data_IF_090110477617
#
_entry.id   IF_090110477617
#
_cell.length_a   1.000
_cell.length_b   1.000
_cell.length_c   1.000
_cell.angle_alpha   90.00
_cell.angle_beta   90.00
_cell.angle_gamma   90.00
#
_symmetry.space_group_name_H-M   'P 1'
#
loop_
_entity.id
_entity.type
_entity.pdbx_description
1 polymer ?
#
# COMPACT_ATOMS: atom_id res chain seq x y z
N UNK A 1 -4.43 -7.11 -1.09
CA UNK A 1 -5.65 -8.04 -1.10
C UNK A 1 -6.63 -7.65 -2.68
N UNK A 2 -7.45 -8.66 -2.64
CA UNK A 2 -8.01 -9.03 -3.73
C UNK A 2 -9.68 -8.96 -3.62
N UNK A 3 -10.51 -8.77 -4.19
CA UNK A 3 -11.76 -8.65 -4.13
C UNK A 3 -12.52 -9.57 -5.34
N UNK A 4 -12.94 -10.77 -4.81
CA UNK A 4 -13.04 -10.99 -6.04
C UNK A 4 -14.98 -11.22 -6.23
N UNK A 5 -15.23 -11.52 -7.83
CA UNK A 5 -16.77 -10.88 -8.03
C UNK A 5 -17.38 -12.57 -8.55
N UNK A 6 -17.96 -12.90 -7.61
CA UNK A 6 -18.70 -13.87 -7.73
C UNK A 6 -20.16 -13.99 -8.70
N UNK A 7 -20.30 -15.50 -9.20
CA UNK A 7 -21.90 -14.89 -9.39
C UNK A 7 -22.94 -15.60 -8.52
N UNK A 8 -24.57 -14.90 -8.46
CA UNK A 8 -25.03 -15.36 -6.66
C UNK A 8 -25.30 -16.70 -6.87
N UNK A 9 -25.18 -17.02 -5.26
CA UNK A 9 -25.76 -18.50 -4.82
C UNK A 9 -24.17 -19.43 -5.15
N UNK A 10 -23.24 -19.00 -6.22
CA UNK A 10 -21.77 -19.80 -6.06
C UNK A 10 -20.63 -18.97 -5.07
N UNK A 11 -20.21 -19.44 -4.14
CA UNK A 11 -19.23 -19.39 -3.69
C UNK A 11 -17.59 -18.94 -3.86
N UNK A 12 -17.55 -19.34 -5.22
CA UNK A 12 -16.09 -19.59 -5.68
C UNK A 12 -16.09 -19.13 -7.07
N UNK A 13 -15.33 -18.29 -8.18
CA UNK A 13 -15.16 -18.37 -9.60
C UNK A 13 -14.85 -19.57 -10.23
N UNK A 14 -14.23 -20.71 -9.74
CA UNK A 14 -14.00 -22.26 -9.82
C UNK A 14 -15.11 -22.93 -10.23
N UNK A 15 -16.35 -22.46 -9.33
CA UNK A 15 -17.72 -22.99 -9.38
C UNK A 15 -18.57 -22.52 -10.94
N UNK A 16 -18.08 -21.29 -10.96
CA UNK A 16 -18.76 -20.33 -11.91
C UNK A 16 -18.80 -20.79 -13.56
N UNK A 17 -19.69 -20.33 -14.38
CA UNK A 17 -19.65 -20.67 -16.01
C UNK A 17 -18.43 -19.84 -16.32
N UNK A 18 -17.68 -20.70 -17.29
CA UNK A 18 -17.26 -20.21 -18.05
C UNK A 18 -17.52 -18.95 -18.98
N UNK A 19 -18.87 -19.15 -19.22
CA UNK A 19 -19.20 -17.83 -19.99
C UNK A 19 -19.85 -16.62 -19.45
N UNK A 20 -19.34 -16.62 -18.11
CA UNK A 20 -20.02 -15.84 -17.38
C UNK A 20 -18.65 -14.71 -16.64
N UNK A 21 -17.49 -15.31 -16.87
CA UNK A 21 -16.33 -14.53 -16.47
C UNK A 21 -15.87 -13.34 -17.58
N UNK A 22 -15.98 -13.52 -18.69
CA UNK A 22 -16.14 -12.07 -19.50
C UNK A 22 -16.72 -10.80 -18.67
N UNK A 23 -18.49 -11.10 -18.19
CA UNK A 23 -19.28 -10.26 -17.63
C UNK A 23 -18.75 -9.97 -16.24
N UNK A 24 -17.97 -10.80 -15.42
CA UNK A 24 -18.23 -10.63 -14.17
C UNK A 24 -16.34 -9.85 -14.28
N UNK A 25 -15.73 -9.75 -15.09
CA UNK A 25 -14.45 -8.77 -15.86
C UNK A 25 -14.84 -7.42 -15.65
N UNK A 26 -15.74 -7.35 -16.53
CA UNK A 26 -16.72 -6.39 -17.13
C UNK A 26 -16.68 -5.37 -15.98
N UNK A 27 -17.88 -6.19 -15.18
CA UNK A 27 -18.43 -5.44 -14.18
C UNK A 27 -17.62 -4.97 -13.09
N UNK A 28 -16.53 -5.64 -12.96
CA UNK A 28 -15.34 -5.46 -11.74
C UNK A 28 -14.94 -4.13 -12.34
N UNK A 29 -14.72 -4.00 -13.59
CA UNK A 29 -14.31 -2.94 -14.10
C UNK A 29 -15.14 -1.55 -13.89
N UNK A 30 -16.26 -1.75 -14.07
CA UNK A 30 -17.43 -0.67 -14.15
C UNK A 30 -17.41 -0.46 -12.59
N UNK A 31 -17.20 -1.36 -11.60
CA UNK A 31 -17.22 -0.75 -10.25
C UNK A 31 -16.06 -0.23 -9.80
N UNK A 32 -14.69 -0.52 -10.32
CA UNK A 32 -13.51 0.14 -9.94
C UNK A 32 -13.63 1.63 -10.74
N UNK A 33 -13.72 1.74 -12.14
CA UNK A 33 -13.90 2.84 -12.59
C UNK A 33 -14.90 4.14 -11.75
N UNK A 34 -15.92 3.38 -11.08
CA UNK A 34 -17.09 4.57 -10.36
C UNK A 34 -16.44 4.79 -8.97
N UNK A 35 -15.90 3.80 -8.49
CA UNK A 35 -14.83 4.16 -7.51
C UNK A 35 -13.69 5.08 -7.45
N UNK A 36 -13.17 4.72 -8.58
CA UNK A 36 -12.34 5.95 -8.91
C UNK A 36 -12.84 7.12 -9.28
N UNK A 37 -13.33 7.39 -9.62
CA UNK A 37 -14.07 8.76 -10.37
C UNK A 37 -14.88 9.53 -8.93
N UNK A 38 -15.52 8.48 -8.00
CA UNK A 38 -16.06 9.24 -6.77
C UNK A 38 -14.92 9.21 -5.47
N UNK A 39 -13.77 8.51 -5.42
CA UNK A 39 -12.83 8.12 -4.79
C UNK A 39 -11.60 9.26 -4.83
N UNK A 40 -10.50 9.11 -3.55
CA UNK A 40 -9.11 9.33 -3.95
C UNK A 40 -8.20 8.05 -4.17
N UNK A 41 -8.53 7.48 -4.47
CA UNK A 41 -7.89 6.50 -4.89
C UNK A 41 -6.80 6.61 -5.84
N UNK A 42 -5.66 6.52 -5.47
CA UNK A 42 -4.47 6.36 -6.36
C UNK A 42 -4.21 5.72 -7.25
N UNK A 43 -4.50 6.28 -8.59
CA UNK A 43 -4.01 5.35 -9.38
C UNK A 43 -2.42 5.11 -9.88
N UNK A 44 -2.81 3.73 -10.24
CA UNK A 44 -0.89 3.22 -10.40
C UNK A 44 -0.62 2.83 -11.55
N UNK A 45 0.39 3.39 -12.42
CA UNK A 45 0.91 3.50 -13.51
C UNK A 45 1.26 1.80 -14.01
N UNK A 46 0.91 0.68 -13.59
CA UNK A 46 0.49 -0.37 -13.49
C UNK A 46 0.00 -1.27 -12.90
N UNK A 47 -0.61 -2.72 -13.13
CA UNK A 47 -1.42 -3.55 -12.32
C UNK A 47 -0.10 -4.26 -11.21
N UNK A 48 1.16 -3.96 -11.64
CA UNK A 48 2.50 -4.69 -10.73
C UNK A 48 2.92 -3.91 -9.83
N UNK A 49 2.49 -2.44 -9.89
CA UNK A 49 2.89 -1.71 -9.38
C UNK A 49 2.71 -1.87 -7.59
N UNK A 50 3.47 -1.11 -7.18
CA UNK A 50 2.75 -0.93 -5.38
C UNK A 50 2.98 0.70 -4.63
N UNK A 51 1.96 0.56 -4.24
CA UNK A 51 1.62 1.85 -3.61
C UNK A 51 2.72 2.31 -2.57
N UNK A 52 3.92 1.91 -1.86
CA UNK A 52 5.23 1.68 -1.16
C UNK A 52 6.16 1.99 -2.24
N UNK A 53 6.07 1.27 -3.63
CA UNK A 53 7.31 1.10 -4.37
C UNK A 53 6.89 2.60 -5.29
N UNK A 54 5.74 3.19 -5.45
CA UNK A 54 5.69 4.83 -5.87
C UNK A 54 6.00 5.85 -5.25
N UNK A 55 6.57 5.58 -4.11
CA UNK A 55 6.63 6.66 -2.85
C UNK A 55 5.84 6.93 -2.17
N UNK A 56 4.38 6.45 -2.49
CA UNK A 56 2.85 6.59 -1.42
C UNK A 56 3.51 6.33 -0.48
N UNK A 57 3.03 7.06 0.77
CA UNK A 57 3.56 6.89 2.26
C UNK A 57 1.63 6.66 2.94
N UNK A 58 0.85 7.38 2.83
CA UNK A 58 -0.60 6.90 3.04
C UNK A 58 -1.57 7.32 1.98
N UNK A 59 -2.50 6.27 1.68
CA UNK A 59 -3.49 6.51 0.66
C UNK A 59 -3.73 5.30 0.30
N UNK A 60 -4.85 4.55 -0.37
CA UNK A 60 -5.17 3.27 -1.43
C UNK A 60 -5.08 3.29 -2.89
N UNK A 61 -4.99 2.21 -3.37
CA UNK A 61 -5.15 2.09 -4.83
C UNK A 61 -6.21 1.26 -4.82
N UNK A 62 -6.92 0.66 -6.16
CA UNK A 62 -7.83 -0.14 -6.69
C UNK A 62 -7.54 -0.54 -8.10
N UNK A 63 -7.35 -1.30 -8.15
CA UNK A 63 -7.09 -1.91 -9.78
C UNK A 63 -7.34 -3.05 -9.98
N UNK A 64 -7.73 -3.15 -11.98
CA UNK A 64 -8.10 -4.65 -11.83
C UNK A 64 -6.89 -4.88 -13.18
N UNK A 65 -6.45 -5.93 -12.45
CA UNK A 65 -5.07 -6.84 -12.61
C UNK A 65 -5.12 -6.95 -14.28
N UNK A 66 -4.47 -6.45 -14.97
CA UNK A 66 -3.89 -6.89 -16.23
C UNK A 66 -2.92 -8.40 -16.00
N UNK A 67 -3.04 -9.41 -16.88
CA UNK A 67 -2.31 -10.17 -17.36
C UNK A 67 -2.00 -10.40 -18.49
N UNK A 68 -2.34 -9.25 -19.11
CA UNK A 68 -1.81 -9.18 -20.90
C UNK A 68 -0.42 -8.86 -20.83
N UNK A 69 0.50 -8.21 -21.81
CA UNK A 69 1.56 -7.71 -22.58
C UNK A 69 1.71 -6.58 -22.56
N UNK A 70 2.43 -5.55 -22.54
CA UNK A 70 2.61 -4.47 -22.42
C UNK A 70 1.96 -3.75 -23.88
N UNK A 71 1.64 -4.74 -24.77
CA UNK A 71 1.43 -4.50 -26.43
C UNK A 71 -0.41 -4.97 -26.44
N UNK A 72 -0.97 -5.84 -25.49
CA UNK A 72 -2.14 -5.82 -25.77
C UNK A 72 -2.53 -6.26 -23.70
N UNK A 73 -3.71 -5.61 -23.27
CA UNK A 73 -3.92 -5.63 -21.96
C UNK A 73 -5.10 -6.92 -22.19
N UNK A 74 -4.91 -7.72 -21.12
CA UNK A 74 -6.08 -8.72 -20.82
C UNK A 74 -6.33 -9.05 -19.67
N UNK A 75 -8.11 -8.69 -19.19
CA UNK A 75 -8.20 -9.02 -17.91
C UNK A 75 -8.89 -10.35 -17.84
N UNK A 76 -8.21 -11.43 -17.79
CA UNK A 76 -8.62 -12.80 -17.31
C UNK A 76 -9.51 -13.36 -15.85
N UNK A 77 -9.18 -12.29 -14.79
CA UNK A 77 -10.00 -12.28 -14.08
C UNK A 77 -10.66 -11.49 -13.24
N UNK A 78 -11.59 -11.53 -12.72
CA UNK A 78 -12.89 -10.77 -11.63
C UNK A 78 -12.59 -10.59 -10.69
N UNK A 79 -10.91 -9.56 -10.66
CA UNK A 79 -10.88 -9.34 -8.93
C UNK A 79 -10.31 -7.84 -9.53
N UNK A 80 -10.75 -7.36 -8.02
CA UNK A 80 -10.00 -5.84 -7.70
C UNK A 80 -9.00 -6.05 -7.31
N UNK A 81 -7.71 -5.86 -7.53
CA UNK A 81 -6.75 -5.71 -6.45
C UNK A 81 -6.31 -4.32 -5.51
N UNK A 82 -7.37 -4.40 -4.08
CA UNK A 82 -6.59 -3.09 -2.80
C UNK A 82 -5.80 -3.47 -2.70
N UNK A 83 -4.53 -1.90 -2.95
CA UNK A 83 -3.60 -1.78 -1.91
C UNK A 83 -4.20 -0.46 -0.84
N UNK A 84 -3.25 -0.53 0.57
CA UNK A 84 -3.72 0.35 1.77
C UNK A 84 -2.09 0.32 2.09
N UNK A 85 -1.58 1.89 2.44
CA UNK A 85 -0.46 1.93 2.58
C UNK A 85 -0.90 3.36 4.06
N UNK A 86 -0.20 3.21 5.25
CA UNK A 86 -0.26 4.33 6.11
C UNK A 86 0.66 3.94 7.03
N UNK A 87 0.35 4.98 8.38
CA UNK A 87 1.15 5.28 8.98
C UNK A 87 1.17 4.50 10.49
N UNK A 88 0.40 3.23 10.65
CA UNK A 88 -0.16 2.20 11.58
C UNK A 88 -0.89 1.17 10.90
N UNK A 89 -0.71 -0.09 11.29
CA UNK A 89 -1.53 -0.97 10.89
C UNK A 89 -3.31 -1.08 11.30
N UNK A 90 -3.63 -0.02 12.31
CA UNK A 90 -5.08 -0.22 12.68
C UNK A 90 -5.49 0.18 11.72
N UNK A 91 -4.81 1.81 10.96
CA UNK A 91 -5.35 2.97 10.11
C UNK A 91 -5.31 2.11 8.62
N UNK A 92 -4.69 1.09 8.55
CA UNK A 92 -4.07 0.49 7.21
C UNK A 92 -5.74 -0.61 7.37
N UNK A 93 -5.86 -1.04 8.28
CA UNK A 93 -6.96 -1.94 8.44
C UNK A 93 -8.39 -1.08 8.53
N UNK A 94 -8.42 -0.10 9.15
CA UNK A 94 -9.83 0.82 8.94
C UNK A 94 -9.76 1.29 7.51
N UNK A 95 -8.83 1.87 7.17
CA UNK A 95 -8.82 2.20 5.47
C UNK A 95 -9.79 1.02 4.73
N UNK A 96 -8.80 -0.26 4.73
CA UNK A 96 -9.35 -1.72 4.07
C UNK A 96 -10.76 -1.61 4.22
N UNK A 97 -11.16 -1.92 5.44
CA UNK A 97 -12.99 -2.17 5.28
C UNK A 97 -13.43 -1.02 4.95
N UNK A 98 -13.22 0.23 5.34
CA UNK A 98 -14.09 1.45 4.43
C UNK A 98 -14.15 1.21 2.84
N UNK A 99 -12.94 0.52 2.42
CA UNK A 99 -12.53 0.55 0.87
C UNK A 99 -13.68 -0.67 0.28
N UNK A 100 -13.25 -1.79 1.26
CA UNK A 100 -14.37 -2.85 0.66
C UNK A 100 -15.78 -2.47 0.81
N UNK A 101 -16.39 -2.14 1.83
CA UNK A 101 -17.81 -1.57 2.23
C UNK A 101 -18.01 -0.31 1.35
N UNK A 102 -16.96 0.24 0.64
CA UNK A 102 -17.19 1.36 -0.71
C UNK A 102 -17.61 0.28 -1.95
N UNK A 103 -16.43 -0.77 -2.18
CA UNK A 103 -16.85 -1.52 -3.08
C UNK A 103 -18.18 -2.19 -3.47
N UNK A 104 -18.66 -2.79 -2.38
CA UNK A 104 -19.63 -3.78 -2.06
C UNK A 104 -21.12 -3.03 -2.02
N UNK A 105 -20.98 -1.48 -1.66
CA UNK A 105 -22.22 -0.16 -1.77
C UNK A 105 -22.51 -0.07 -3.26
N UNK A 106 -21.05 0.44 -4.03
CA UNK A 106 -21.21 0.36 -5.70
C UNK A 106 -21.57 -0.79 -6.58
N UNK A 107 -21.13 -1.53 -6.03
CA UNK A 107 -21.48 -3.12 -6.81
C UNK A 107 -23.52 -3.07 -6.39
N UNK A 108 -23.55 -3.11 -5.56
CA UNK A 108 -24.97 -3.50 -4.91
C UNK A 108 -26.07 -2.08 -5.58
N UNK A 109 -25.12 -0.94 -5.81
CA UNK A 109 -25.94 0.30 -6.64
C UNK A 109 -26.33 0.42 -7.73
N UNK A 110 -24.93 -0.37 -8.60
CA UNK A 110 -25.08 -0.35 -9.88
C UNK A 110 -26.26 -1.81 -10.07
N UNK A 111 -26.36 -2.69 -9.57
CA UNK A 111 -27.32 -3.67 -9.89
C UNK A 111 -28.77 -3.58 -9.26
N UNK A 112 -29.09 -2.59 -8.46
CA UNK A 112 -29.92 -2.20 -8.30
C UNK A 112 -30.76 -1.33 -8.89
N UNK A 113 -29.72 -0.63 -9.27
CA UNK A 113 -30.40 0.77 -9.98
C UNK A 113 -30.38 0.23 -11.73
N UNK A 114 -30.25 -1.21 -11.84
CA UNK A 114 -30.54 -1.91 -13.11
C UNK A 114 -31.91 -2.83 -12.92
N UNK A 115 -32.51 -3.02 -11.87
CA UNK A 115 -33.94 -3.46 -10.99
C UNK A 115 -33.19 -4.92 -10.89
N UNK A 116 -32.03 -5.34 -10.56
CA UNK A 116 -31.50 -7.05 -10.48
C UNK A 116 -32.32 -6.86 -8.70
N UNK A 117 -33.21 -7.86 -8.54
CA UNK A 117 -33.68 -8.30 -7.09
C UNK A 117 -32.33 -9.06 -6.20
N UNK A 118 -31.92 -8.51 -4.81
CA UNK A 118 -30.92 -8.82 -4.26
C UNK A 118 -30.33 -10.08 -4.15
N UNK A 119 -31.23 -11.55 -4.69
CA UNK A 119 -30.99 -12.76 -4.44
C UNK A 119 -30.24 -13.20 -5.54
N UNK A 120 -29.93 -12.06 -6.68
CA UNK A 120 -29.65 -12.01 -7.55
C UNK A 120 -28.41 -11.35 -8.09
N UNK A 121 -27.94 -10.49 -7.02
CA UNK A 121 -26.22 -9.93 -7.13
C UNK A 121 -25.49 -10.93 -7.04
N UNK A 122 -24.26 -10.48 -7.89
CA UNK A 122 -22.67 -10.65 -8.22
C UNK A 122 -22.29 -10.46 -6.75
N UNK A 123 -21.75 -10.92 -6.19
CA UNK A 123 -21.10 -11.36 -4.40
C UNK A 123 -19.54 -10.64 -4.58
N UNK A 124 -19.43 -9.73 -3.77
CA UNK A 124 -17.88 -9.13 -3.76
C UNK A 124 -17.52 -10.21 -2.50
N UNK A 125 -16.38 -10.82 -2.58
CA UNK A 125 -15.59 -12.06 -1.64
C UNK A 125 -14.17 -11.62 -1.55
N UNK A 126 -13.83 -11.63 -0.17
CA UNK A 126 -12.22 -10.90 0.06
C UNK A 126 -11.26 -12.46 -0.36
N UNK A 127 -10.30 -12.37 -0.65
CA UNK A 127 -9.27 -13.11 -0.71
C UNK A 127 -8.17 -12.35 -0.42
N UNK A 128 -7.47 -13.14 0.55
CA UNK A 128 -7.46 -14.07 1.49
C UNK A 128 -8.45 -13.05 2.60
N UNK A 129 -9.38 -14.39 3.36
CA UNK A 129 -10.36 -14.11 4.19
C UNK A 129 -9.96 -12.67 5.41
N UNK A 130 -8.80 -12.84 5.21
CA UNK A 130 -8.07 -11.63 6.47
C UNK A 130 -6.66 -10.74 6.02
N UNK A 131 -6.44 -9.75 5.88
CA UNK A 131 -5.75 -8.86 5.42
C UNK A 131 -4.25 -8.56 6.13
N UNK A 132 -3.35 -9.38 4.67
CA UNK A 132 -2.63 -9.22 5.22
C UNK A 132 -1.70 -8.24 5.40
N UNK A 133 -0.84 -7.34 6.60
CA UNK A 133 -0.20 -6.15 6.81
C UNK A 133 1.16 -6.56 7.43
N UNK A 134 1.83 -6.02 6.11
CA UNK A 134 3.75 -5.86 6.65
C UNK A 134 3.92 -4.71 7.25
N UNK A 135 4.27 -4.86 7.94
CA UNK A 135 5.46 -3.27 8.39
C UNK A 135 6.83 -3.01 7.68
N UNK A 136 6.63 -2.04 7.07
CA UNK A 136 8.27 -1.60 6.34
C UNK A 136 8.77 -0.43 6.73
N UNK A 137 8.51 -0.18 7.91
CA UNK A 137 8.76 0.96 8.65
C UNK A 137 10.16 0.86 9.60
N UNK A 138 10.79 2.29 9.32
CA UNK A 138 11.37 2.15 10.99
C UNK A 138 10.52 2.88 12.35
N UNK A 139 10.54 1.50 13.21
CA UNK A 139 9.62 1.83 14.19
C UNK A 139 10.29 3.01 14.92
N UNK A 140 9.22 3.88 15.64
CA UNK A 140 9.54 5.08 16.12
C UNK A 140 10.97 4.54 17.82
N UNK A 141 10.98 3.49 17.75
CA UNK A 141 12.18 2.92 18.87
C UNK A 141 13.41 2.87 18.07
N UNK A 142 13.78 2.64 16.72
CA UNK A 142 14.28 2.45 16.16
C UNK A 142 15.23 3.86 15.65
N UNK A 143 14.58 4.84 15.48
CA UNK A 143 14.47 6.24 15.23
C UNK A 143 15.40 6.56 16.29
N UNK A 144 14.78 6.97 17.82
CA UNK A 144 15.52 7.26 18.70
C UNK A 144 16.65 6.38 19.05
N UNK A 145 16.81 5.16 18.46
CA UNK A 145 17.96 4.32 18.89
C UNK A 145 19.23 4.97 18.12
N UNK A 146 18.58 5.21 17.23
CA UNK A 146 19.63 5.92 15.68
C UNK A 146 19.98 7.29 16.10
N UNK A 147 18.95 8.31 16.91
CA UNK A 147 19.50 9.24 17.19
C UNK A 147 21.03 9.46 18.33
N UNK A 148 20.55 8.63 19.28
CA UNK A 148 20.94 8.60 20.05
C UNK A 148 22.57 7.87 19.78
N UNK A 149 23.15 6.88 19.10
CA UNK A 149 24.18 6.41 18.58
C UNK A 149 24.64 7.50 17.61
N UNK A 150 24.34 8.18 16.68
CA UNK A 150 25.24 9.57 15.70
C UNK A 150 25.28 10.39 17.05
N UNK A 151 24.69 10.76 18.05
CA UNK A 151 24.69 11.88 19.14
C UNK A 151 25.98 11.27 20.33
N UNK A 152 25.71 9.97 20.38
CA UNK A 152 27.42 9.34 20.81
C UNK A 152 28.67 9.32 20.22
N UNK A 153 28.23 8.92 19.10
CA UNK A 153 30.04 8.85 18.31
C UNK A 153 29.99 10.29 17.80
N UNK A 154 29.46 11.21 17.54
CA UNK A 154 29.70 12.75 17.38
C UNK A 154 30.42 12.81 18.24
N UNK A 155 29.77 13.19 19.65
CA UNK A 155 30.42 13.69 21.00
C UNK A 155 31.63 12.60 21.31
N UNK A 156 31.88 11.50 20.79
CA UNK A 156 33.10 11.00 21.15
C UNK A 156 34.50 11.55 20.49
N UNK A 157 33.74 11.77 18.47
CA UNK A 157 34.65 12.02 18.19
C UNK A 157 35.27 13.73 18.06
N UNK A 158 34.44 14.09 18.39
CA UNK A 158 34.34 15.63 18.86
C UNK A 158 35.40 16.08 20.08
N UNK A 159 35.27 14.74 21.41
CA UNK A 159 36.11 14.54 22.26
C UNK A 159 38.04 14.70 22.19
N UNK A 160 37.34 13.37 21.25
CA UNK A 160 38.69 12.76 20.80
C UNK A 160 39.72 13.89 19.73
N UNK A 161 39.07 14.53 18.70
CA UNK A 161 39.98 15.86 18.23
C UNK A 161 39.92 16.49 18.62
N UNK A 162 39.65 17.22 19.91
CA UNK A 162 39.36 18.41 20.65
C UNK A 162 40.54 18.13 21.70
N UNK A 163 41.30 17.03 21.80
CA UNK A 163 42.30 16.48 22.63
C UNK A 163 43.15 16.46 21.77
N UNK A 164 43.26 15.86 20.83
CA UNK A 164 44.84 15.82 20.03
C UNK A 164 44.97 17.40 19.67
N UNK A 165 44.20 18.07 19.09
CA UNK A 165 44.78 19.68 18.98
C UNK A 165 45.23 20.25 19.77
N UNK A 166 44.58 19.92 21.14
CA UNK A 166 45.44 20.54 22.37
C UNK A 166 46.56 20.24 22.81
N UNK A 167 47.21 18.45 22.30
CA UNK A 167 47.81 17.92 22.58
C UNK A 167 49.00 18.34 22.39
N UNK A 168 48.58 19.08 20.44
CA UNK A 168 49.76 19.38 19.45
C UNK A 168 50.05 20.74 19.53
N UNK A 169 48.88 21.58 20.07
CA UNK A 169 49.40 22.83 20.29
C UNK A 169 50.18 23.14 21.71
N UNK A 170 50.02 22.13 22.73
CA UNK A 170 50.80 22.80 23.63
C UNK A 170 52.64 21.67 23.75
N UNK A 171 52.39 21.24 22.86
CA UNK A 171 53.70 20.74 22.12
C UNK A 171 54.48 21.10 21.52
N UNK A 172 53.47 22.17 20.62
CA UNK A 172 54.36 23.13 20.04
C UNK A 172 55.13 24.64 20.27
N UNK A 173 54.44 24.72 22.03
CA UNK A 173 55.32 25.92 22.62
C UNK A 173 56.62 26.36 22.34
N UNK A 174 57.03 27.51 21.45
CA UNK A 174 58.12 27.78 21.34
C UNK A 174 59.22 28.44 22.98
N UNK A 175 59.90 27.82 23.28
CA UNK A 175 60.53 28.52 24.80
C UNK A 175 61.20 29.90 23.92
N UNK A 176 59.74 30.56 24.57
CA UNK A 176 61.20 32.28 24.65
C UNK A 176 61.38 32.43 25.68
N UNK A 177 62.98 32.78 25.45
CA UNK A 177 63.90 32.73 26.01
C UNK A 177 63.97 33.95 26.76
N UNK A 178 63.40 34.95 27.48
CA UNK A 178 64.02 36.14 27.68
C UNK A 178 65.30 36.52 28.52
N UNK A 179 65.92 37.18 28.29
CA UNK A 179 67.13 37.12 28.59
C UNK A 179 67.21 38.45 30.09
#
# INVERSE_FOLDING_TARGET
MELLFVEPGRGSVVSGSDAALPSLVDFAGIVQQRISEEGSAVELPSSTATLYGSGVRNGYSITLPNTGTQWAVSFSRPVLAVQVVGPSPQQVRQTLDQVMTSVELEAQGLQGGKGVPPGGYIQVTPSPAAPVVVDLGSTKLGRTKATLVIGLLGLTLTAFSASRIDRWLTAYKPRWRHP
#
